data_IF_974119536777
#
_entry.id   IF_974119536777
#
_cell.length_a   1.000
_cell.length_b   1.000
_cell.length_c   1.000
_cell.angle_alpha   90.00
_cell.angle_beta   90.00
_cell.angle_gamma   90.00
#
_symmetry.space_group_name_H-M   'P 1'
#
loop_
_entity.id
_entity.type
_entity.pdbx_description
1 polymer ?
#
# COMPACT_ATOMS: atom_id res chain seq x y z
N UNK A 1 -6.41 -9.45 -11.14
CA UNK A 1 -6.71 -7.83 -10.28
C UNK A 1 -5.39 -7.03 -10.07
N UNK A 2 -5.34 -6.20 -10.24
CA UNK A 2 -3.95 -5.72 -10.06
C UNK A 2 -4.22 -4.69 -8.92
N UNK A 3 -4.07 -4.36 -7.66
CA UNK A 3 -3.59 -3.29 -6.18
C UNK A 3 -2.99 -1.65 -7.05
N UNK A 4 -2.71 -1.77 -8.63
CA UNK A 4 -2.52 -0.47 -9.21
C UNK A 4 -2.80 1.21 -8.76
N UNK A 5 -4.05 1.16 -8.31
CA UNK A 5 -4.08 2.52 -7.36
C UNK A 5 -4.24 2.50 -6.29
N UNK A 6 -3.24 1.69 -5.14
CA UNK A 6 -2.70 1.82 -4.22
C UNK A 6 -1.17 1.20 -3.92
N UNK A 7 -0.79 1.21 -4.93
CA UNK A 7 0.97 1.05 -5.24
C UNK A 7 1.04 2.53 -5.35
N UNK A 8 2.66 2.70 -4.51
CA UNK A 8 2.62 4.28 -4.75
C UNK A 8 3.39 4.41 -6.27
N UNK A 9 3.36 5.62 -6.97
CA UNK A 9 3.70 6.22 -8.14
C UNK A 9 5.48 6.16 -8.10
N UNK A 10 5.92 6.26 -6.98
CA UNK A 10 7.34 6.45 -7.05
C UNK A 10 8.29 5.65 -7.17
N UNK A 11 7.39 4.69 -6.36
CA UNK A 11 8.17 3.09 -6.05
C UNK A 11 7.83 2.12 -6.84
N UNK A 12 7.28 2.78 -8.33
CA UNK A 12 6.93 1.56 -9.23
C UNK A 12 7.91 2.05 -10.54
N UNK A 13 7.91 0.96 -11.22
CA UNK A 13 9.32 0.95 -12.30
C UNK A 13 9.08 2.29 -12.91
N UNK A 14 10.38 2.80 -13.00
CA UNK A 14 10.52 4.33 -13.97
C UNK A 14 9.96 5.82 -12.55
N UNK A 15 9.66 5.21 -11.62
CA UNK A 15 9.44 6.07 -10.80
C UNK A 15 10.42 6.79 -10.02
N UNK A 16 10.37 8.09 -9.36
CA UNK A 16 11.11 9.53 -9.16
C UNK A 16 12.13 8.63 -7.63
N UNK A 17 11.24 7.61 -6.99
CA UNK A 17 12.02 6.83 -5.73
C UNK A 17 11.49 8.01 -4.83
N UNK A 18 11.59 7.60 -3.18
CA UNK A 18 11.19 8.05 -2.07
C UNK A 18 12.82 8.82 -1.65
N UNK A 19 13.39 10.20 -1.86
CA UNK A 19 14.11 10.40 -0.85
C UNK A 19 14.12 10.61 0.37
N UNK A 20 14.78 10.51 1.45
CA UNK A 20 14.44 11.00 3.01
C UNK A 20 16.00 11.04 3.69
N UNK A 21 15.59 11.53 4.81
CA UNK A 21 16.66 11.66 5.82
C UNK A 21 16.43 10.93 6.84
N UNK A 22 17.48 10.63 7.67
CA UNK A 22 17.92 9.11 8.88
C UNK A 22 17.36 10.56 9.97
N UNK A 23 16.83 10.06 11.20
CA UNK A 23 17.07 10.98 12.51
C UNK A 23 18.81 11.13 12.62
N UNK A 24 19.18 10.37 12.47
CA UNK A 24 21.35 10.97 12.51
C UNK A 24 22.03 11.83 11.13
N UNK A 25 20.76 12.36 10.22
CA UNK A 25 21.36 13.32 9.37
C UNK A 25 21.30 12.73 7.87
N UNK A 26 21.96 10.75 7.99
CA UNK A 26 22.13 10.41 6.68
C UNK A 26 20.81 10.82 5.45
N UNK A 27 21.39 10.90 4.31
CA UNK A 27 20.25 10.71 3.44
C UNK A 27 20.40 9.49 2.81
N UNK A 28 19.25 8.99 2.43
CA UNK A 28 19.06 7.35 1.71
C UNK A 28 17.64 7.68 1.16
N UNK A 29 17.29 6.44 -0.24
CA UNK A 29 16.24 6.26 -0.74
C UNK A 29 15.54 5.44 -1.45
N UNK A 30 14.23 5.32 -1.21
CA UNK A 30 13.27 3.91 -1.70
C UNK A 30 13.38 3.99 -3.42
N UNK A 31 14.33 3.24 -3.70
CA UNK A 31 14.41 3.18 -5.09
C UNK A 31 12.97 2.00 -6.03
N UNK A 32 12.70 2.44 -6.78
CA UNK A 32 11.97 1.39 -7.78
C UNK A 32 12.20 -0.10 -7.83
N UNK A 33 13.74 -0.30 -7.83
CA UNK A 33 14.40 -1.19 -7.72
C UNK A 33 13.90 -2.22 -6.83
N UNK A 34 14.05 -1.45 -5.39
CA UNK A 34 13.79 -2.08 -4.11
C UNK A 34 12.43 -1.60 -3.50
N UNK A 35 11.51 -1.69 -4.00
CA UNK A 35 10.44 -1.03 -3.29
C UNK A 35 9.89 -0.94 -1.86
N UNK A 36 10.69 -2.20 -1.43
CA UNK A 36 9.85 -3.19 -0.04
C UNK A 36 8.85 -3.87 -0.85
N UNK A 37 7.78 -4.22 0.73
CA UNK A 37 6.77 -5.29 0.35
C UNK A 37 5.17 -4.24 -0.54
N UNK A 38 4.87 -5.25 -1.07
CA UNK A 38 3.49 -4.37 -2.01
C UNK A 38 2.69 -4.33 -0.97
N UNK A 39 1.78 -3.30 -1.44
CA UNK A 39 0.43 -2.76 -0.58
C UNK A 39 -0.13 -4.25 -0.46
N UNK A 40 -0.98 -4.31 0.42
CA UNK A 40 -2.04 -5.31 0.57
C UNK A 40 -1.28 -7.06 0.81
N UNK A 41 0.12 -6.89 1.03
CA UNK A 41 0.65 -8.10 1.50
C UNK A 41 1.06 -7.78 3.01
N UNK A 42 1.10 -6.91 3.75
CA UNK A 42 1.21 -7.04 5.20
C UNK A 42 -0.43 -5.56 5.42
N UNK A 43 -0.37 -5.84 6.73
CA UNK A 43 -1.12 -4.99 7.41
C UNK A 43 -0.36 -4.39 8.54
N UNK A 44 -0.20 -2.79 8.69
CA UNK A 44 0.26 -1.66 9.52
C UNK A 44 -0.38 -0.97 10.28
N UNK A 45 -0.51 -1.25 11.24
CA UNK A 45 -1.22 0.21 12.40
C UNK A 45 -0.25 0.89 12.48
N UNK A 46 -0.85 2.68 12.89
CA UNK A 46 -0.08 3.71 12.95
C UNK A 46 1.22 3.38 13.84
N UNK A 47 1.35 2.88 15.06
CA UNK A 47 2.06 2.43 15.90
C UNK A 47 3.30 1.57 15.39
N UNK A 48 2.91 0.92 14.78
CA UNK A 48 3.91 -0.12 13.95
C UNK A 48 4.82 0.45 13.41
N UNK A 49 4.20 1.52 12.21
CA UNK A 49 4.99 2.45 11.64
C UNK A 49 6.04 3.32 11.99
N UNK A 50 5.93 3.50 13.03
CA UNK A 50 6.67 4.22 14.63
C UNK A 50 7.88 3.59 13.78
N UNK A 51 9.41 4.60 13.11
CA UNK A 51 10.69 4.34 13.11
C UNK A 51 10.84 3.40 11.90
N UNK A 52 9.86 3.29 11.00
CA UNK A 52 9.71 2.36 9.34
C UNK A 52 10.14 3.49 8.44
N UNK A 53 11.02 3.10 7.71
CA UNK A 53 11.04 4.07 6.46
C UNK A 53 9.75 3.24 5.34
N UNK A 54 9.02 2.67 5.68
CA UNK A 54 7.90 2.06 4.57
C UNK A 54 7.07 3.04 5.15
N UNK A 55 6.64 3.88 6.22
CA UNK A 55 5.73 4.55 6.30
C UNK A 55 6.12 5.97 5.70
N UNK A 56 7.15 6.12 4.63
CA UNK A 56 6.98 7.14 3.24
C UNK A 56 6.29 6.96 2.32
N UNK A 57 5.79 5.77 1.66
CA UNK A 57 4.92 5.92 1.00
C UNK A 57 3.98 6.42 0.94
N UNK A 58 2.89 6.57 0.05
CA UNK A 58 1.62 7.07 -0.16
C UNK A 58 0.63 6.69 0.37
N UNK A 59 1.00 4.98 0.41
CA UNK A 59 -0.35 4.14 0.94
C UNK A 59 -0.27 4.22 1.96
N UNK A 60 0.62 4.53 3.00
CA UNK A 60 0.80 4.43 4.45
C UNK A 60 0.34 6.04 5.17
N UNK A 61 0.60 6.85 4.42
CA UNK A 61 0.06 8.33 4.40
C UNK A 61 -1.35 8.36 4.89
N UNK A 62 -1.72 8.95 5.97
CA UNK A 62 -3.41 9.39 6.04
C UNK A 62 -4.31 7.48 6.61
N UNK A 63 -3.09 7.28 7.54
CA UNK A 63 -4.15 5.72 7.56
C UNK A 63 -5.28 6.27 8.78
N UNK A 64 -6.33 5.70 8.29
CA UNK A 64 -7.57 5.78 9.10
C UNK A 64 -7.45 5.28 10.72
N UNK A 65 -7.71 6.54 11.26
CA UNK A 65 -7.64 5.66 13.07
C UNK A 65 -8.71 4.47 13.50
N UNK A 66 -9.88 4.58 13.01
CA UNK A 66 -11.03 3.94 13.15
C UNK A 66 -11.40 2.96 12.20
N UNK A 67 -11.80 1.61 11.93
CA UNK A 67 -12.00 1.17 10.81
C UNK A 67 -13.45 1.69 10.61
N UNK A 68 -13.23 1.90 8.77
CA UNK A 68 -14.29 2.49 7.92
C UNK A 68 -15.58 1.19 8.28
N UNK A 69 -16.61 2.45 8.79
CA UNK A 69 -17.91 1.97 8.45
C UNK A 69 -18.55 1.63 7.42
N UNK A 70 -18.68 -0.20 7.01
CA UNK A 70 -18.51 -0.37 5.67
C UNK A 70 -20.45 -0.69 5.76
N UNK A 71 -20.75 0.71 4.98
CA UNK A 71 -21.96 0.94 4.51
C UNK A 71 -22.66 -0.09 2.89
N UNK A 72 -23.18 -0.53 2.84
CA UNK A 72 -24.28 -1.55 2.05
C UNK A 72 -23.21 -2.26 1.39
N UNK A 73 -22.04 -2.93 2.24
CA UNK A 73 -21.57 -4.13 1.59
C UNK A 73 -22.13 -5.25 1.32
N UNK A 74 -22.82 -6.17 0.18
CA UNK A 74 -22.96 -6.81 -0.17
C UNK A 74 -22.52 -8.47 0.40
N UNK A 75 -21.19 -8.09 0.34
CA UNK A 75 -20.41 -9.53 0.83
C UNK A 75 -19.97 -10.16 -0.95
N UNK A 76 -18.90 -10.80 -0.31
CA UNK A 76 -18.47 -11.65 -1.60
C UNK A 76 -20.35 -12.55 -2.04
N UNK A 77 -21.13 -12.70 -1.15
CA UNK A 77 -22.44 -13.52 -1.42
C UNK A 77 -23.09 -13.17 -2.70
N UNK A 78 -22.30 -12.41 -3.61
CA UNK A 78 -22.66 -12.16 -5.08
C UNK A 78 -21.60 -12.13 -6.22
N UNK A 79 -20.41 -12.52 -5.43
CA UNK A 79 -19.64 -12.94 -6.52
C UNK A 79 -20.08 -14.77 -6.37
N UNK A 80 -20.82 -15.18 -7.07
CA UNK A 80 -21.10 -16.56 -7.74
C UNK A 80 -20.17 -16.39 -8.98
N UNK A 81 -19.05 -17.32 -8.92
CA UNK A 81 -18.35 -17.64 -9.82
C UNK A 81 -19.32 -18.71 -11.04
N UNK A 82 -19.41 -17.82 -12.05
CA UNK A 82 -20.69 -18.53 -12.90
C UNK A 82 -19.49 -18.88 -13.84
N UNK A 83 -19.59 -20.53 -13.69
CA UNK A 83 -18.55 -21.05 -14.49
C UNK A 83 -19.11 -21.30 -15.90
N UNK A 84 -20.25 -20.82 -16.29
CA UNK A 84 -20.44 -20.80 -17.54
C UNK A 84 -20.10 -19.43 -18.66
N UNK A 85 -19.41 -17.88 -17.87
CA UNK A 85 -19.47 -17.11 -18.45
C UNK A 85 -17.94 -17.11 -18.91
N UNK A 86 -17.36 -18.29 -19.27
CA UNK A 86 -16.26 -18.88 -20.55
C UNK A 86 -16.55 -19.56 -21.68
N UNK A 87 -17.72 -19.85 -21.60
CA UNK A 87 -18.16 -21.04 -22.72
C UNK A 87 -18.54 -20.28 -23.74
#
# INVERSE_FOLDING_TARGET
MSSRPFDDPRVLPGGSGIKYQLENGEVDEITSDAPGWKWGMVYFTKGWLEGKVVRRESNYQNLPDKVPEVKGYTGWDHMQCDMDAGR
#
